data_IF_151903380273
#
_entry.id   IF_151903380273
#
_cell.length_a   1.000
_cell.length_b   1.000
_cell.length_c   1.000
_cell.angle_alpha   90.00
_cell.angle_beta   90.00
_cell.angle_gamma   90.00
#
_symmetry.space_group_name_H-M   'P 1'
#
loop_
_entity.id
_entity.type
_entity.pdbx_description
1 polymer ?
#
# COMPACT_ATOMS: atom_id res chain seq x y z
N UNK A 1 -46.35 -26.19 -54.45
CA UNK A 1 -46.59 -25.53 -54.86
C UNK A 1 -48.51 -25.43 -54.86
N UNK A 2 -49.17 -24.25 -54.85
CA UNK A 2 -48.95 -23.32 -55.11
C UNK A 2 -49.09 -22.79 -53.92
N UNK A 3 -48.10 -21.58 -52.95
CA UNK A 3 -48.28 -19.79 -53.34
C UNK A 3 -49.30 -19.15 -53.16
N UNK A 4 -49.48 -18.77 -52.20
CA UNK A 4 -48.45 -16.98 -52.73
C UNK A 4 -48.99 -16.07 -53.27
N UNK A 5 -49.45 -14.96 -52.72
CA UNK A 5 -49.23 -13.59 -53.54
C UNK A 5 -50.08 -12.76 -52.76
N UNK A 6 -49.74 -10.95 -52.39
CA UNK A 6 -48.34 -10.17 -52.44
C UNK A 6 -49.43 -8.84 -52.29
N UNK A 7 -48.02 -8.43 -51.46
CA UNK A 7 -48.45 -6.37 -51.63
C UNK A 7 -49.14 -5.62 -51.77
N UNK A 8 -49.29 -4.15 -51.33
CA UNK A 8 -48.28 -3.01 -50.95
C UNK A 8 -48.54 -1.99 -50.93
N UNK A 9 -47.86 -0.98 -49.76
CA UNK A 9 -48.16 0.59 -49.69
C UNK A 9 -49.56 1.43 -49.86
N UNK A 10 -49.60 2.54 -49.19
CA UNK A 10 -48.85 3.68 -48.42
C UNK A 10 -49.58 4.45 -48.17
N UNK A 11 -49.08 5.54 -47.46
CA UNK A 11 -49.12 6.67 -46.84
C UNK A 11 -49.64 7.35 -45.94
N UNK A 12 -48.88 7.82 -44.90
CA UNK A 12 -49.43 8.83 -43.53
C UNK A 12 -50.27 10.33 -44.13
N UNK A 13 -50.73 11.41 -43.22
CA UNK A 13 -49.58 12.22 -42.73
C UNK A 13 -49.97 12.52 -41.25
N UNK A 14 -48.98 13.55 -41.01
CA UNK A 14 -49.11 14.53 -40.05
C UNK A 14 -48.49 14.36 -38.56
N UNK A 15 -47.47 14.60 -37.98
CA UNK A 15 -47.03 15.05 -37.61
C UNK A 15 -47.67 16.03 -35.78
N UNK A 16 -46.60 15.94 -34.97
CA UNK A 16 -46.28 16.31 -34.35
C UNK A 16 -45.00 15.85 -32.84
N UNK A 17 -44.14 16.73 -32.58
CA UNK A 17 -43.05 16.14 -32.09
C UNK A 17 -42.78 16.15 -30.43
N UNK A 18 -42.30 15.89 -29.91
CA UNK A 18 -41.39 16.29 -28.79
C UNK A 18 -40.37 15.08 -28.52
N UNK A 19 -39.10 15.49 -29.35
CA UNK A 19 -37.79 14.95 -28.57
C UNK A 19 -37.60 15.09 -27.36
N UNK A 20 -37.68 13.70 -26.40
CA UNK A 20 -36.31 13.86 -25.44
C UNK A 20 -35.28 13.57 -25.84
N UNK A 21 -34.25 14.31 -25.88
CA UNK A 21 -32.91 14.10 -25.87
C UNK A 21 -32.31 13.24 -24.01
N UNK A 22 -31.65 12.78 -24.91
CA UNK A 22 -30.75 11.93 -23.85
C UNK A 22 -29.71 12.69 -23.45
N UNK A 23 -28.99 12.67 -21.91
CA UNK A 23 -28.24 13.65 -20.87
C UNK A 23 -27.26 12.22 -21.63
N UNK A 24 -26.24 12.75 -22.10
CA UNK A 24 -24.77 12.28 -21.91
C UNK A 24 -23.87 12.89 -20.72
N UNK A 25 -23.98 11.69 -20.14
CA UNK A 25 -22.96 11.65 -18.84
C UNK A 25 -22.14 10.96 -18.95
N UNK A 26 -20.49 11.24 -18.37
CA UNK A 26 -19.07 10.46 -18.98
C UNK A 26 -18.64 9.31 -18.34
N UNK A 27 -18.61 8.49 -18.77
CA UNK A 27 -17.54 7.25 -18.50
C UNK A 27 -16.15 7.53 -17.98
N UNK A 28 -16.33 7.10 -16.16
CA UNK A 28 -15.42 6.81 -15.73
C UNK A 28 -15.31 5.05 -15.31
N UNK A 29 -14.62 4.68 -16.46
CA UNK A 29 -13.96 3.68 -16.46
C UNK A 29 -12.52 3.40 -15.99
N UNK A 30 -11.89 3.67 -14.60
CA UNK A 30 -10.90 3.27 -13.97
C UNK A 30 -10.41 1.75 -14.19
N UNK A 31 -10.10 1.68 -15.22
CA UNK A 31 -9.36 -0.08 -15.46
C UNK A 31 -8.43 0.08 -14.65
N UNK A 32 -8.42 -0.54 -13.51
CA UNK A 32 -7.38 -0.98 -12.68
C UNK A 32 -7.12 -2.34 -13.71
N UNK A 33 -5.84 -2.19 -14.31
CA UNK A 33 -5.21 -2.95 -15.50
C UNK A 33 -4.61 -4.06 -14.24
N UNK A 34 -5.74 -5.23 -13.76
CA UNK A 34 -4.97 -6.29 -13.34
C UNK A 34 -4.23 -7.20 -14.63
N UNK A 35 -2.75 -7.19 -14.15
CA UNK A 35 -2.43 -8.47 -15.55
C UNK A 35 -2.89 -9.41 -15.54
N UNK A 36 -4.03 -10.00 -16.05
CA UNK A 36 -4.46 -10.77 -16.34
C UNK A 36 -3.59 -11.66 -17.65
N UNK A 37 -2.50 -12.07 -17.36
CA UNK A 37 -1.15 -12.93 -17.73
C UNK A 37 -1.88 -14.52 -17.79
N UNK A 38 -3.14 -14.61 -18.88
CA UNK A 38 -3.64 -15.81 -19.51
C UNK A 38 -2.54 -15.72 -20.66
N UNK A 39 -1.40 -16.65 -20.31
CA UNK A 39 -0.93 -17.58 -20.92
C UNK A 39 0.36 -18.40 -19.84
N UNK A 40 0.08 -19.78 -19.51
CA UNK A 40 0.62 -20.48 -18.51
C UNK A 40 1.81 -21.02 -19.60
N UNK A 41 3.23 -20.53 -19.72
CA UNK A 41 4.60 -21.23 -19.63
C UNK A 41 4.98 -21.61 -18.47
N UNK A 42 5.06 -23.02 -17.89
CA UNK A 42 5.52 -23.52 -16.52
C UNK A 42 6.91 -22.36 -16.28
N UNK A 43 7.38 -21.89 -17.13
CA UNK A 43 8.60 -20.98 -16.74
C UNK A 43 8.35 -19.71 -16.60
N UNK A 44 7.37 -19.10 -17.01
CA UNK A 44 7.02 -17.67 -16.25
C UNK A 44 6.29 -17.95 -14.86
N UNK A 45 5.62 -18.66 -14.60
CA UNK A 45 4.87 -19.42 -13.16
C UNK A 45 6.05 -19.43 -12.06
N UNK A 46 6.96 -20.82 -12.82
CA UNK A 46 8.22 -20.24 -12.05
C UNK A 46 9.09 -18.86 -11.69
N UNK A 47 9.31 -18.03 -12.64
CA UNK A 47 10.01 -17.31 -12.37
C UNK A 47 9.02 -16.00 -11.96
N UNK A 48 7.73 -15.85 -12.28
CA UNK A 48 6.37 -15.16 -10.73
C UNK A 48 6.97 -15.66 -9.75
N UNK A 49 6.91 -16.83 -8.87
CA UNK A 49 7.38 -17.39 -7.63
C UNK A 49 8.72 -17.44 -7.19
N UNK A 50 9.31 -17.12 -7.83
CA UNK A 50 11.08 -16.84 -7.61
C UNK A 50 11.18 -15.05 -7.28
N UNK A 51 10.48 -14.32 -8.26
CA UNK A 51 10.09 -12.60 -7.97
C UNK A 51 9.39 -12.52 -6.33
N UNK A 52 8.24 -13.34 -6.48
CA UNK A 52 7.57 -13.25 -5.09
C UNK A 52 7.84 -13.31 -3.91
N UNK A 53 9.21 -14.47 -3.69
CA UNK A 53 9.98 -14.97 -2.90
C UNK A 53 10.96 -13.81 -2.70
N UNK A 54 11.60 -13.24 -3.77
CA UNK A 54 12.66 -12.35 -4.02
C UNK A 54 11.99 -10.99 -2.98
N UNK A 55 10.55 -10.70 -3.35
CA UNK A 55 10.13 -9.12 -2.73
C UNK A 55 9.93 -9.35 -1.72
N UNK A 56 9.24 -11.13 -0.93
CA UNK A 56 8.83 -10.83 0.24
C UNK A 56 10.35 -10.67 1.44
N UNK A 57 11.26 -11.60 0.83
CA UNK A 57 12.43 -11.69 1.48
C UNK A 57 13.27 -10.39 1.80
N UNK A 58 13.15 -9.58 0.64
CA UNK A 58 13.85 -7.98 0.45
C UNK A 58 12.68 -7.24 1.57
N UNK A 59 11.64 -7.17 1.23
CA UNK A 59 10.71 -6.62 2.13
C UNK A 59 10.01 -7.04 4.11
N UNK A 60 11.00 -8.46 3.99
CA UNK A 60 11.31 -8.62 5.51
C UNK A 60 12.49 -7.94 6.18
N UNK A 61 13.73 -7.92 5.41
CA UNK A 61 14.63 -7.50 5.48
C UNK A 61 14.72 -5.55 5.80
N UNK A 62 14.17 -4.91 4.73
CA UNK A 62 13.93 -3.29 4.51
C UNK A 62 12.74 -2.88 5.61
N UNK A 63 12.27 -3.61 5.85
CA UNK A 63 10.73 -3.09 6.86
C UNK A 63 10.81 -3.83 8.10
N UNK A 64 11.20 -2.77 9.04
CA UNK A 64 11.66 -3.25 10.72
C UNK A 64 10.21 -3.52 11.06
N UNK A 65 9.46 -3.23 10.83
CA UNK A 65 7.45 -3.46 10.89
C UNK A 65 7.00 -4.44 10.40
N UNK A 66 7.85 -5.01 9.29
CA UNK A 66 7.19 -6.17 8.75
C UNK A 66 6.66 -7.20 9.57
N UNK A 67 5.15 -7.18 9.05
CA UNK A 67 4.05 -8.02 10.14
C UNK A 67 3.30 -8.76 8.97
N UNK A 68 3.15 -9.85 9.24
CA UNK A 68 2.04 -10.79 8.26
C UNK A 68 1.07 -10.60 8.85
N UNK A 69 -0.21 -9.80 7.68
CA UNK A 69 -1.73 -9.56 8.24
C UNK A 69 -2.40 -10.13 8.19
N UNK A 70 -3.74 -10.43 8.93
CA UNK A 70 -4.63 -11.23 8.28
C UNK A 70 -4.95 -10.57 6.65
N UNK A 71 -4.96 -11.34 5.68
CA UNK A 71 -5.63 -10.91 4.13
C UNK A 71 -7.37 -10.41 4.89
N UNK A 72 -7.97 -9.94 4.88
CA UNK A 72 -8.85 -9.64 5.17
C UNK A 72 -9.73 -8.82 3.48
N UNK A 73 -9.62 -10.11 2.74
CA UNK A 73 -10.61 -9.38 1.73
C UNK A 73 -12.02 -8.33 2.23
N UNK A 74 -11.86 -7.45 1.46
CA UNK A 74 -12.75 -6.58 1.41
C UNK A 74 -14.03 -7.41 1.01
N UNK A 75 -15.27 -7.64 2.35
CA UNK A 75 -16.29 -7.71 2.20
C UNK A 75 -16.82 -7.19 0.97
N UNK A 76 -17.05 -5.97 0.37
CA UNK A 76 -17.40 -5.24 -0.65
C UNK A 76 -16.68 -6.13 -2.27
N UNK A 77 -16.26 -6.61 -2.10
CA UNK A 77 -15.35 -7.71 -3.45
C UNK A 77 -15.92 -8.22 -3.78
N UNK A 78 -16.25 -8.64 -4.80
CA UNK A 78 -17.14 -9.67 -5.23
C UNK A 78 -16.36 -11.35 -4.82
N UNK A 79 -14.87 -11.54 -4.81
CA UNK A 79 -14.67 -12.73 -4.25
C UNK A 79 -14.55 -12.65 -3.05
N UNK A 80 -14.57 -11.25 -2.18
CA UNK A 80 -14.90 -11.39 -0.86
C UNK A 80 -16.45 -12.49 -0.71
N UNK A 81 -17.20 -11.52 -0.85
CA UNK A 81 -18.87 -12.51 -1.38
C UNK A 81 -18.46 -13.58 -1.49
N UNK A 82 -18.37 -14.15 -2.56
CA UNK A 82 -17.97 -15.51 -2.96
C UNK A 82 -17.31 -16.03 -2.40
N UNK A 83 -16.25 -15.88 -1.52
CA UNK A 83 -15.35 -16.71 -0.30
C UNK A 83 -16.20 -16.81 0.67
N UNK A 84 -16.81 -15.76 1.07
CA UNK A 84 -17.92 -16.13 2.69
C UNK A 84 -18.70 -16.86 2.13
N UNK A 85 -19.80 -16.79 1.17
CA UNK A 85 -20.75 -17.77 0.36
C UNK A 85 -20.14 -19.07 0.61
N UNK A 86 -18.93 -19.30 0.06
CA UNK A 86 -18.49 -20.81 0.17
C UNK A 86 -18.47 -21.56 1.58
N UNK A 87 -17.75 -20.18 2.48
CA UNK A 87 -17.14 -20.96 3.82
C UNK A 87 -18.42 -20.95 4.74
N UNK A 88 -19.67 -19.98 4.14
CA UNK A 88 -21.01 -20.38 5.04
C UNK A 88 -21.59 -21.33 5.16
N UNK A 89 -21.59 -22.04 3.59
CA UNK A 89 -22.17 -23.16 3.23
C UNK A 89 -21.29 -24.56 3.72
N UNK A 90 -19.85 -24.70 3.62
CA UNK A 90 -19.06 -25.39 4.94
C UNK A 90 -19.78 -25.93 5.80
N UNK A 91 -19.83 -24.99 6.59
CA UNK A 91 -20.01 -24.78 8.01
C UNK A 91 -21.77 -25.03 8.16
N UNK A 92 -22.68 -24.62 7.24
CA UNK A 92 -24.25 -25.02 7.00
C UNK A 92 -24.28 -26.38 6.61
N UNK A 93 -23.27 -27.17 6.08
CA UNK A 93 -23.42 -28.53 5.61
C UNK A 93 -23.00 -29.26 6.60
N UNK A 94 -21.56 -28.99 7.30
CA UNK A 94 -20.95 -29.05 9.00
C UNK A 94 -22.95 -29.72 9.91
N UNK A 95 -23.13 -28.55 9.86
CA UNK A 95 -24.22 -28.54 10.82
C UNK A 95 -25.58 -29.74 10.32
N UNK A 96 -25.62 -29.82 8.75
CA UNK A 96 -26.66 -30.66 8.44
C UNK A 96 -26.24 -31.92 9.10
N UNK A 97 -24.96 -32.48 8.79
CA UNK A 97 -24.44 -33.29 9.50
C UNK A 97 -24.31 -33.93 10.45
N UNK A 98 -24.43 -33.05 11.32
CA UNK A 98 -24.98 -33.15 12.84
C UNK A 98 -25.93 -33.33 13.32
N UNK A 99 -26.69 -32.48 12.26
CA UNK A 99 -28.60 -33.18 12.30
C UNK A 99 -29.07 -33.86 11.83
N UNK A 100 -28.02 -34.71 11.19
CA UNK A 100 -29.14 -36.01 10.78
C UNK A 100 -29.03 -37.10 11.98
N UNK A 101 -29.72 -38.18 11.34
CA UNK A 101 -29.94 -39.39 12.20
C UNK A 101 -29.92 -40.37 11.14
N UNK A 102 -28.48 -41.48 11.58
CA UNK A 102 -27.20 -40.97 12.69
C UNK A 102 -26.62 -39.89 12.31
N UNK A 103 -26.23 -39.38 13.39
CA UNK A 103 -24.96 -38.13 13.27
C UNK A 103 -23.62 -38.63 12.18
N UNK A 104 -23.70 -37.82 11.68
CA UNK A 104 -22.11 -38.02 10.74
C UNK A 104 -21.48 -37.40 11.03
N UNK A 105 -20.16 -38.02 11.27
CA UNK A 105 -18.85 -37.32 11.80
C UNK A 105 -17.80 -37.19 11.05
N UNK A 106 -18.03 -37.51 9.68
CA UNK A 106 -16.46 -37.80 8.72
C UNK A 106 -15.96 -36.02 8.47
N UNK A 107 -16.85 -35.55 8.56
CA UNK A 107 -16.41 -34.16 8.20
C UNK A 107 -15.82 -33.46 9.15
N UNK A 108 -16.24 -33.95 10.54
CA UNK A 108 -15.09 -33.62 11.71
C UNK A 108 -14.49 -34.30 12.42
N UNK A 109 -14.01 -35.52 12.02
CA UNK A 109 -12.89 -36.15 11.85
C UNK A 109 -11.89 -35.55 11.26
N UNK A 110 -11.72 -35.07 9.68
CA UNK A 110 -11.20 -34.28 8.87
C UNK A 110 -11.03 -32.93 9.37
N UNK A 111 -11.91 -32.06 10.05
CA UNK A 111 -11.43 -31.07 10.51
C UNK A 111 -10.33 -30.82 11.94
N UNK A 112 -10.85 -32.41 12.69
CA UNK A 112 -10.04 -32.33 13.66
C UNK A 112 -9.08 -33.27 13.28
N UNK A 113 -8.68 -33.45 12.61
CA UNK A 113 -7.26 -33.51 11.53
C UNK A 113 -6.43 -32.65 11.44
N UNK A 114 -7.13 -31.75 10.93
CA UNK A 114 -6.34 -30.62 10.67
C UNK A 114 -6.11 -29.83 11.78
N UNK A 115 -6.99 -29.39 12.78
CA UNK A 115 -6.95 -29.14 14.36
C UNK A 115 -6.08 -29.85 14.75
N UNK A 116 -5.37 -31.04 14.79
CA UNK A 116 -4.11 -31.79 15.08
C UNK A 116 -2.91 -30.67 14.67
N UNK A 117 -2.79 -31.54 13.24
CA UNK A 117 -1.74 -31.07 11.98
C UNK A 117 -1.66 -29.50 12.84
N UNK A 118 -2.16 -28.11 12.94
CA UNK A 118 -1.84 -27.12 12.99
C UNK A 118 -0.92 -27.02 14.34
N UNK A 119 -2.30 -27.63 15.67
CA UNK A 119 -1.22 -27.62 17.19
C UNK A 119 -0.20 -28.21 16.51
N UNK A 120 0.38 -29.38 16.35
CA UNK A 120 1.63 -29.92 16.26
C UNK A 120 2.52 -29.08 15.33
N UNK A 121 2.36 -27.87 14.62
CA UNK A 121 2.54 -27.04 13.68
C UNK A 121 3.57 -26.22 14.57
N UNK A 122 2.63 -25.86 15.63
CA UNK A 122 3.12 -24.33 16.29
C UNK A 122 3.97 -24.74 17.60
N UNK A 123 4.22 -26.67 17.65
CA UNK A 123 5.26 -26.98 18.28
C UNK A 123 6.63 -26.61 17.93
N UNK A 124 7.53 -26.47 19.01
CA UNK A 124 9.17 -26.00 18.65
C UNK A 124 9.79 -27.62 19.01
N UNK A 125 10.79 -27.69 18.03
CA UNK A 125 11.46 -28.75 17.53
C UNK A 125 12.13 -29.85 18.76
N UNK A 126 12.31 -28.76 19.96
CA UNK A 126 12.38 -29.06 21.13
C UNK A 126 11.12 -30.03 22.38
N UNK A 127 9.98 -30.14 21.77
CA UNK A 127 9.38 -30.18 22.85
C UNK A 127 8.40 -31.48 22.40
N UNK A 128 9.22 -32.77 22.50
CA UNK A 128 9.07 -34.31 21.71
C UNK A 128 7.65 -35.28 22.87
N UNK A 129 7.86 -34.68 23.97
CA UNK A 129 7.17 -34.86 24.67
C UNK A 129 5.40 -34.25 24.81
N UNK A 130 5.33 -32.97 24.57
CA UNK A 130 4.03 -33.01 24.35
C UNK A 130 3.55 -33.38 23.08
N UNK A 131 4.54 -33.72 21.84
CA UNK A 131 4.52 -33.79 20.73
C UNK A 131 3.90 -35.27 20.66
N UNK A 132 3.99 -35.66 21.35
CA UNK A 132 3.58 -37.30 21.67
C UNK A 132 2.31 -37.44 22.28
N UNK A 133 1.95 -36.43 23.48
CA UNK A 133 0.69 -36.34 24.49
C UNK A 133 -0.30 -35.73 23.22
N UNK A 134 0.18 -35.16 22.26
CA UNK A 134 -0.93 -34.83 21.29
C UNK A 134 -1.31 -35.28 20.24
N UNK A 135 -0.19 -36.42 19.79
CA UNK A 135 -0.11 -37.58 18.83
C UNK A 135 -1.23 -38.62 19.34
N UNK A 136 -1.24 -38.88 20.85
CA UNK A 136 -2.12 -39.96 21.30
C UNK A 136 -3.25 -39.40 21.68
N UNK A 137 -3.63 -38.34 22.26
CA UNK A 137 -4.69 -37.79 22.62
C UNK A 137 -5.27 -37.59 21.24
N UNK A 138 -5.36 -36.73 20.03
CA UNK A 138 -5.94 -36.41 19.24
C UNK A 138 -5.39 -37.79 18.03
N UNK A 139 -5.88 -39.14 18.11
CA UNK A 139 -5.50 -40.36 17.93
C UNK A 139 -7.38 -40.22 16.67
N UNK A 140 -7.11 -40.18 15.47
CA UNK A 140 -7.92 -39.99 14.89
C UNK A 140 -8.83 -41.33 13.98
N UNK A 141 -8.08 -42.30 14.41
CA UNK A 141 -8.45 -43.77 13.84
C UNK A 141 -8.97 -44.07 15.43
N UNK A 142 -8.80 -43.86 16.71
CA UNK A 142 -9.33 -43.81 17.70
C UNK A 142 -11.06 -43.38 17.77
N UNK A 143 -10.79 -41.69 17.78
CA UNK A 143 -11.73 -41.03 17.35
C UNK A 143 -13.11 -41.75 16.47
N UNK A 144 -12.52 -42.17 15.48
CA UNK A 144 -13.76 -42.40 14.68
C UNK A 144 -14.23 -43.74 15.16
N UNK A 145 -13.41 -44.57 15.83
CA UNK A 145 -14.41 -45.74 16.40
C UNK A 145 -14.83 -44.86 17.55
N UNK A 146 -14.77 -44.13 18.17
CA UNK A 146 -15.98 -43.66 19.09
C UNK A 146 -16.77 -43.15 18.95
N UNK A 147 -16.50 -42.68 17.98
CA UNK A 147 -17.66 -41.85 16.89
C UNK A 147 -19.26 -42.82 16.46
N UNK A 148 -18.40 -43.97 15.52
CA UNK A 148 -19.00 -44.85 15.30
C UNK A 148 -20.38 -45.90 16.28
N UNK A 149 -19.40 -45.62 17.81
CA UNK A 149 -20.17 -46.52 18.85
C UNK A 149 -20.95 -45.24 19.90
N UNK A 150 -21.21 -44.14 18.97
CA UNK A 150 -21.85 -42.97 19.94
C UNK A 150 -21.16 -42.76 21.50
N UNK A 151 -19.96 -43.20 21.52
CA UNK A 151 -19.06 -42.49 22.70
C UNK A 151 -18.44 -41.67 22.68
N UNK A 152 -18.62 -41.30 21.67
CA UNK A 152 -17.28 -39.42 21.80
C UNK A 152 -17.75 -38.81 22.50
N UNK A 153 -16.78 -38.56 23.59
CA UNK A 153 -17.17 -37.31 24.54
C UNK A 153 -17.05 -36.09 23.63
N UNK A 154 -17.44 -35.53 23.00
CA UNK A 154 -17.48 -33.85 22.49
C UNK A 154 -17.00 -32.90 23.50
N UNK A 155 -17.68 -32.64 24.35
CA UNK A 155 -17.41 -31.52 25.69
C UNK A 155 -15.70 -32.13 26.38
N UNK A 156 -15.18 -33.10 26.39
CA UNK A 156 -14.19 -33.65 26.78
C UNK A 156 -12.99 -33.24 25.55
N UNK A 157 -13.44 -33.37 25.14
CA UNK A 157 -11.98 -33.37 23.66
C UNK A 157 -12.26 -32.05 23.29
N UNK A 158 -13.38 -31.14 23.61
CA UNK A 158 -13.02 -29.71 22.73
C UNK A 158 -12.60 -28.91 23.97
N UNK A 159 -12.73 -29.20 25.47
CA UNK A 159 -11.76 -28.50 26.46
C UNK A 159 -10.30 -28.97 26.37
N UNK A 160 -9.53 -30.22 26.11
CA UNK A 160 -8.49 -30.88 25.94
C UNK A 160 -7.86 -29.67 24.90
N UNK A 161 -8.61 -29.28 23.56
CA UNK A 161 -8.05 -28.61 22.69
C UNK A 161 -7.93 -27.09 23.13
N UNK A 162 -9.32 -26.73 24.04
CA UNK A 162 -8.66 -25.40 23.86
C UNK A 162 -7.98 -25.02 25.40
N UNK A 163 -7.64 -26.16 26.06
CA UNK A 163 -6.53 -25.93 27.34
C UNK A 163 -5.15 -25.95 26.46
N UNK A 164 -4.73 -26.86 25.51
CA UNK A 164 -3.67 -27.00 24.60
C UNK A 164 -3.35 -25.44 23.80
N UNK A 165 -4.47 -24.64 23.20
CA UNK A 165 -4.57 -23.45 22.46
C UNK A 165 -4.41 -22.72 23.76
N UNK A 166 -5.01 -22.51 24.92
CA UNK A 166 -4.11 -21.86 26.10
C UNK A 166 -2.52 -21.64 26.65
N UNK A 167 -2.23 -23.16 26.16
CA UNK A 167 -1.08 -23.10 26.45
C UNK A 167 0.18 -22.88 25.63
N UNK A 168 -0.56 -22.43 24.44
CA UNK A 168 0.66 -22.24 22.97
C UNK A 168 0.39 -21.12 22.30
N UNK A 169 -0.82 -20.33 23.29
CA UNK A 169 -1.32 -18.93 22.07
C UNK A 169 0.25 -17.99 23.12
N UNK A 170 0.08 -17.02 22.30
CA UNK A 170 0.70 -15.64 22.71
C UNK A 170 -0.05 -15.09 23.95
N UNK A 171 0.23 -14.10 24.37
CA UNK A 171 -0.85 -13.67 26.02
C UNK A 171 -1.85 -12.94 25.41
N UNK A 172 -1.82 -12.29 23.77
CA UNK A 172 -2.27 -11.56 23.29
C UNK A 172 -3.69 -12.28 22.74
N UNK A 173 -3.96 -13.60 22.63
CA UNK A 173 -4.58 -14.51 22.37
C UNK A 173 -5.63 -14.94 23.61
N UNK A 174 -5.08 -15.08 24.83
CA UNK A 174 -5.90 -15.61 25.78
C UNK A 174 -7.30 -15.31 25.86
N UNK A 175 -7.69 -13.93 25.82
CA UNK A 175 -9.06 -13.65 25.96
C UNK A 175 -9.66 -13.97 24.69
N UNK A 176 -9.21 -14.54 23.58
CA UNK A 176 -9.85 -15.06 22.48
C UNK A 176 -10.26 -16.83 22.99
N UNK A 177 -8.92 -17.45 23.42
CA UNK A 177 -9.53 -18.56 23.77
C UNK A 177 -10.51 -18.98 24.70
N UNK A 178 -10.47 -17.88 25.94
CA UNK A 178 -11.43 -17.83 26.77
C UNK A 178 -13.15 -17.39 26.44
N UNK A 179 -13.24 -16.94 24.68
CA UNK A 179 -14.25 -16.38 24.70
C UNK A 179 -14.87 -17.84 24.10
N UNK A 180 -13.97 -18.76 23.29
CA UNK A 180 -13.93 -20.18 23.07
C UNK A 180 -14.86 -20.83 23.93
N UNK A 181 -14.61 -20.70 25.38
CA UNK A 181 -14.77 -21.54 26.21
C UNK A 181 -16.15 -21.29 26.57
N UNK A 182 -17.05 -20.15 26.04
CA UNK A 182 -18.47 -20.08 26.58
C UNK A 182 -19.60 -20.41 25.45
N UNK A 183 -18.78 -21.71 24.45
CA UNK A 183 -19.64 -21.63 23.26
C UNK A 183 -20.23 -23.22 23.53
N UNK A 184 -21.24 -23.21 23.48
CA UNK A 184 -22.09 -24.53 23.71
C UNK A 184 -22.02 -25.12 21.95
N UNK A 185 -22.45 -24.35 21.32
CA UNK A 185 -22.95 -24.99 19.59
C UNK A 185 -21.75 -25.57 19.13
N UNK A 186 -21.38 -27.00 19.10
CA UNK A 186 -20.45 -27.59 18.50
C UNK A 186 -19.74 -27.31 17.11
N UNK A 187 -20.72 -26.93 16.30
CA UNK A 187 -19.91 -26.16 15.13
C UNK A 187 -19.51 -24.52 15.17
N UNK A 188 -20.29 -23.67 15.79
CA UNK A 188 -19.65 -22.49 16.19
C UNK A 188 -18.49 -22.50 16.91
N UNK A 189 -18.43 -23.90 17.92
CA UNK A 189 -17.02 -23.89 18.34
C UNK A 189 -15.77 -24.28 17.50
N UNK A 190 -16.43 -24.71 16.73
CA UNK A 190 -14.99 -25.54 16.07
C UNK A 190 -14.66 -24.40 14.82
N UNK A 191 -15.56 -23.17 14.25
CA UNK A 191 -15.27 -22.55 13.44
C UNK A 191 -14.18 -21.86 14.54
N UNK A 192 -14.66 -20.98 15.21
CA UNK A 192 -13.78 -20.66 16.39
C UNK A 192 -12.42 -20.91 16.96
N UNK A 193 -12.24 -22.36 17.02
CA UNK A 193 -11.11 -22.92 16.90
C UNK A 193 -10.29 -22.20 15.95
N UNK A 194 -10.61 -22.80 14.52
CA UNK A 194 -9.59 -22.44 13.39
C UNK A 194 -9.37 -21.27 13.31
N UNK A 195 -10.47 -20.14 13.78
CA UNK A 195 -9.90 -19.12 13.51
C UNK A 195 -9.25 -18.66 14.16
N UNK A 196 -9.30 -18.95 15.29
CA UNK A 196 -8.10 -18.46 16.58
C UNK A 196 -6.66 -18.99 16.31
N UNK A 197 -6.78 -20.42 16.07
CA UNK A 197 -5.56 -21.35 14.96
C UNK A 197 -4.98 -20.85 13.98
N UNK A 198 -5.47 -19.85 12.87
CA UNK A 198 -5.61 -19.26 11.89
C UNK A 198 -4.68 -18.16 12.97
N UNK A 199 -4.79 -17.53 13.99
CA UNK A 199 -4.08 -15.90 14.31
C UNK A 199 -2.99 -16.72 15.02
N UNK A 200 -2.92 -17.73 15.42
CA UNK A 200 -1.73 -18.90 16.41
C UNK A 200 -0.58 -18.90 15.29
N UNK A 201 -1.28 -19.20 13.89
CA UNK A 201 -0.17 -19.74 13.39
C UNK A 201 0.81 -18.35 12.85
N UNK A 202 -0.44 -17.11 12.43
CA UNK A 202 0.50 -15.85 11.73
C UNK A 202 1.63 -15.30 13.14
N UNK A 203 0.82 -15.45 14.05
CA UNK A 203 1.93 -15.46 15.46
C UNK A 203 2.85 -15.35 15.44
N UNK A 204 2.64 -16.77 15.47
CA UNK A 204 4.18 -17.74 14.96
C UNK A 204 5.13 -17.52 14.18
N UNK A 205 4.93 -17.19 12.82
CA UNK A 205 5.24 -16.68 11.43
C UNK A 205 6.00 -15.68 12.10
N UNK A 206 5.26 -14.33 12.69
CA UNK A 206 5.60 -13.18 13.00
C UNK A 206 6.61 -13.17 13.78
N UNK A 207 6.62 -14.20 15.08
CA UNK A 207 7.93 -14.28 16.28
C UNK A 207 8.87 -15.01 15.13
N UNK A 208 8.85 -15.83 14.56
CA UNK A 208 9.88 -16.31 13.61
C UNK A 208 10.84 -15.58 12.60
N UNK A 209 9.97 -14.66 12.51
CA UNK A 209 10.33 -13.56 11.42
C UNK A 209 11.40 -12.74 12.41
N UNK A 210 10.78 -12.01 13.22
CA UNK A 210 11.42 -11.30 14.39
C UNK A 210 12.75 -12.12 14.91
N UNK A 211 12.60 -13.44 15.41
CA UNK A 211 13.97 -13.93 15.86
C UNK A 211 15.37 -14.10 14.52
N UNK A 212 14.28 -14.39 13.85
CA UNK A 212 15.53 -14.86 12.75
C UNK A 212 16.40 -13.75 11.56
N UNK A 213 15.34 -12.28 11.50
CA UNK A 213 15.47 -11.02 10.87
C UNK A 213 17.25 -10.97 11.49
N UNK A 214 18.28 -11.01 12.38
CA UNK A 214 19.27 -10.35 12.19
C UNK A 214 20.35 -11.36 11.56
N UNK A 215 19.80 -13.00 11.35
CA UNK A 215 20.72 -13.81 10.49
C UNK A 215 20.38 -13.45 9.34
N UNK A 216 19.49 -13.19 8.94
CA UNK A 216 18.34 -13.23 7.89
C UNK A 216 19.64 -11.34 6.90
N UNK A 217 19.67 -10.46 8.00
CA UNK A 217 20.23 -9.14 7.73
C UNK A 217 21.46 -9.57 7.17
N UNK A 218 22.31 -10.25 7.83
CA UNK A 218 23.89 -10.66 7.70
C UNK A 218 24.14 -11.13 6.33
N UNK A 219 23.49 -12.40 5.96
CA UNK A 219 23.14 -12.57 3.85
C UNK A 219 22.47 -12.10 3.34
N UNK A 220 21.66 -11.13 3.88
CA UNK A 220 20.65 -10.80 2.60
C UNK A 220 21.09 -9.81 1.30
N UNK A 221 22.47 -9.32 1.49
CA UNK A 221 22.87 -8.62 0.68
C UNK A 221 23.72 -9.57 -0.52
N UNK A 222 23.82 -11.11 -0.18
CA UNK A 222 24.71 -11.97 -0.94
C UNK A 222 23.32 -12.77 -1.79
N UNK A 223 22.35 -12.82 -0.70
CA UNK A 223 20.85 -13.66 -1.24
C UNK A 223 19.99 -12.71 -2.47
N UNK A 224 20.00 -11.38 -1.99
CA UNK A 224 19.47 -10.56 -3.31
C UNK A 224 20.53 -10.62 -4.36
N UNK A 225 21.65 -10.38 -4.30
CA UNK A 225 22.79 -10.52 -5.65
C UNK A 225 22.66 -11.99 -6.30
N UNK A 226 22.57 -12.83 -5.79
CA UNK A 226 22.75 -14.16 -6.14
C UNK A 226 21.48 -14.24 -7.20
N UNK A 227 20.04 -13.56 -6.39
CA UNK A 227 18.83 -14.16 -7.14
C UNK A 227 18.33 -13.36 -8.14
N UNK A 228 19.26 -12.04 -7.78
CA UNK A 228 19.35 -10.86 -9.06
C UNK A 228 20.08 -11.96 -10.28
N UNK A 229 21.26 -11.70 -9.91
CA UNK A 229 21.92 -12.97 -11.31
C UNK A 229 21.04 -13.37 -11.94
N UNK A 230 20.42 -14.70 -11.21
CA UNK A 230 19.98 -15.75 -11.88
C UNK A 230 19.06 -15.27 -12.72
N UNK A 231 17.97 -14.18 -12.58
CA UNK A 231 17.29 -13.52 -12.74
C UNK A 231 17.45 -13.07 -14.75
N UNK A 232 18.65 -11.96 -14.59
CA UNK A 232 19.84 -11.60 -15.48
C UNK A 232 19.97 -12.96 -16.31
N UNK A 233 20.44 -13.75 -15.88
CA UNK A 233 21.41 -15.16 -16.43
C UNK A 233 20.28 -15.74 -17.61
N UNK A 234 18.90 -15.10 -17.10
CA UNK A 234 17.23 -15.94 -17.70
C UNK A 234 17.12 -14.84 -19.00
N UNK A 235 17.27 -13.30 -18.30
CA UNK A 235 16.70 -12.62 -18.96
C UNK A 235 17.44 -11.42 -19.10
N UNK A 236 18.81 -11.07 -20.35
CA UNK A 236 19.69 -10.21 -20.07
C UNK A 236 19.13 -8.87 -20.25
N UNK A 237 18.17 -8.40 -21.04
CA UNK A 237 17.42 -7.58 -21.84
C UNK A 237 16.55 -6.82 -20.50
N UNK A 238 16.53 -7.45 -19.28
CA UNK A 238 15.30 -7.29 -18.29
C UNK A 238 16.15 -5.40 -17.35
N UNK A 239 17.18 -4.73 -18.39
CA UNK A 239 17.24 -3.50 -17.52
C UNK A 239 17.41 -1.89 -18.54
N UNK A 240 16.45 -1.92 -19.15
CA UNK A 240 16.53 -0.85 -20.02
C UNK A 240 16.21 0.63 -19.45
N UNK A 241 15.10 0.21 -18.23
CA UNK A 241 14.74 1.74 -17.64
C UNK A 241 15.69 1.72 -16.99
N UNK A 242 16.84 1.03 -15.97
CA UNK A 242 17.43 1.04 -15.24
C UNK A 242 18.67 1.83 -15.62
N UNK A 243 18.36 1.43 -16.98
CA UNK A 243 20.02 2.21 -17.85
C UNK A 243 19.52 3.55 -18.42
N UNK A 244 18.13 3.79 -18.85
CA UNK A 244 17.64 4.85 -18.90
C UNK A 244 17.83 6.51 -17.65
N UNK A 245 17.65 5.41 -16.99
CA UNK A 245 17.33 6.46 -15.52
C UNK A 245 19.00 7.03 -15.04
N UNK A 246 19.73 5.85 -14.92
CA UNK A 246 21.38 6.24 -14.56
C UNK A 246 21.92 7.23 -15.98
N UNK A 247 21.51 6.94 -17.46
CA UNK A 247 22.07 7.85 -18.08
C UNK A 247 21.44 9.18 -18.00
N UNK A 248 20.20 9.42 -17.10
CA UNK A 248 19.89 10.33 -17.52
C UNK A 248 20.36 11.10 -15.87
N UNK A 249 20.73 10.88 -15.07
CA UNK A 249 21.11 10.84 -13.97
C UNK A 249 22.82 11.68 -14.36
N UNK A 250 23.72 10.84 -15.03
CA UNK A 250 24.60 11.09 -15.78
C UNK A 250 24.64 12.47 -16.38
N UNK A 251 23.74 12.59 -17.28
CA UNK A 251 23.08 13.96 -18.32
C UNK A 251 23.22 14.93 -17.69
N UNK A 252 22.52 14.67 -16.23
CA UNK A 252 21.62 15.98 -15.14
C UNK A 252 23.09 16.38 -14.52
N UNK A 253 24.26 15.97 -14.17
CA UNK A 253 25.41 16.17 -13.58
C UNK A 253 26.32 16.72 -14.75
N UNK A 254 26.54 16.53 -15.96
CA UNK A 254 26.85 16.96 -16.82
C UNK A 254 26.90 17.98 -17.41
N UNK A 255 25.35 18.22 -17.51
CA UNK A 255 25.10 20.03 -18.05
C UNK A 255 25.22 21.08 -17.30
N UNK A 256 26.10 21.99 -17.49
CA UNK A 256 26.38 22.99 -16.69
C UNK A 256 25.00 23.57 -16.92
N UNK A 257 24.27 23.92 -15.26
CA UNK A 257 23.06 24.82 -14.96
C UNK A 257 22.96 25.93 -16.06
N UNK A 258 22.13 25.80 -17.18
CA UNK A 258 21.71 27.17 -17.97
C UNK A 258 20.29 27.13 -17.09
N UNK A 259 20.22 28.63 -15.97
CA UNK A 259 19.34 28.73 -15.27
C UNK A 259 19.78 30.19 -15.02
N UNK A 260 20.04 31.44 -15.53
CA UNK A 260 19.56 32.57 -15.39
C UNK A 260 18.79 33.15 -16.37
N UNK A 261 17.52 33.41 -16.38
CA UNK A 261 16.89 34.61 -17.80
C UNK A 261 17.43 35.82 -16.93
N UNK A 262 17.37 36.76 -17.59
CA UNK A 262 16.97 37.98 -17.16
C UNK A 262 18.34 39.00 -16.15
N UNK A 263 19.28 39.58 -16.98
CA UNK A 263 19.90 40.55 -15.99
C UNK A 263 19.71 41.85 -17.45
N UNK A 264 19.26 43.16 -17.88
CA UNK A 264 19.73 43.83 -18.81
C UNK A 264 20.89 44.54 -19.25
N UNK A 265 21.20 44.21 -20.13
CA UNK A 265 22.63 44.94 -20.05
C UNK A 265 22.66 46.42 -19.99
N UNK A 266 24.28 46.56 -19.03
CA UNK A 266 24.78 48.27 -18.70
C UNK A 266 26.21 48.06 -18.91
N UNK A 267 26.59 48.57 -19.57
CA UNK A 267 28.27 48.07 -20.61
C UNK A 267 28.79 48.41 -19.22
N UNK A 268 30.22 48.21 -18.79
CA UNK A 268 31.31 48.61 -18.41
C UNK A 268 32.04 47.66 -19.27
N UNK A 269 33.40 47.92 -19.95
CA UNK A 269 34.64 47.30 -20.26
C UNK A 269 35.24 47.70 -18.98
N UNK A 270 35.64 46.09 -18.64
CA UNK A 270 37.22 45.80 -18.41
C UNK A 270 37.41 44.34 -18.67
N UNK A 271 38.77 43.79 -19.33
CA UNK A 271 40.02 43.02 -19.65
C UNK A 271 38.97 41.22 -19.21
N UNK A 272 38.76 40.91 -20.79
CA UNK A 272 38.93 39.51 -20.92
C UNK A 272 40.24 39.06 -21.28
N UNK A 273 40.73 38.41 -20.11
CA UNK A 273 41.82 37.28 -20.01
C UNK A 273 41.26 36.26 -20.42
N UNK A 274 40.95 36.21 -21.59
CA UNK A 274 40.71 34.44 -21.98
C UNK A 274 41.99 33.53 -21.88
N UNK A 275 41.43 32.57 -20.83
CA UNK A 275 42.07 31.69 -20.23
C UNK A 275 41.63 30.49 -21.11
N UNK A 276 42.39 30.11 -22.49
CA UNK A 276 41.76 28.81 -23.01
C UNK A 276 41.59 27.84 -22.37
N UNK A 277 40.50 27.06 -21.31
CA UNK A 277 40.95 25.62 -21.68
C UNK A 277 40.41 24.98 -22.13
N UNK A 278 40.68 24.57 -23.27
CA UNK A 278 41.26 23.25 -23.88
C UNK A 278 39.61 22.41 -23.21
N UNK A 279 39.07 21.74 -24.04
CA UNK A 279 38.08 20.76 -23.99
C UNK A 279 38.57 19.28 -23.49
N UNK A 280 38.37 18.38 -22.53
CA UNK A 280 38.83 17.06 -22.29
C UNK A 280 39.56 18.20 -20.49
N UNK A 281 38.45 17.48 -19.88
CA UNK A 281 39.14 17.04 -18.21
C UNK A 281 37.72 17.00 -17.57
N UNK A 282 36.83 16.83 -17.93
CA UNK A 282 35.17 16.53 -17.09
C UNK A 282 35.74 14.98 -16.74
N UNK A 283 36.20 14.51 -15.55
CA UNK A 283 36.69 13.41 -14.47
C UNK A 283 34.90 12.91 -14.55
N UNK A 284 34.82 11.78 -14.87
CA UNK A 284 33.38 11.25 -14.67
C UNK A 284 32.90 11.08 -13.36
N UNK A 285 31.47 11.82 -13.09
CA UNK A 285 30.75 11.90 -12.25
C UNK A 285 30.71 10.60 -11.19
N UNK A 286 31.30 10.85 -9.91
CA UNK A 286 31.72 9.90 -9.08
C UNK A 286 30.04 8.54 -9.31
N UNK A 287 30.60 7.65 -8.98
CA UNK A 287 29.06 6.59 -8.88
C UNK A 287 28.30 6.98 -8.31
N UNK A 288 28.58 7.32 -6.69
CA UNK A 288 28.05 7.82 -5.75
C UNK A 288 27.05 9.10 -5.57
N UNK A 289 27.74 10.08 -6.72
CA UNK A 289 26.75 11.04 -7.49
C UNK A 289 25.82 10.80 -8.24
N UNK A 290 26.16 10.08 -9.22
CA UNK A 290 25.50 9.46 -10.15
C UNK A 290 24.19 9.10 -9.29
N UNK A 291 24.43 7.94 -8.60
CA UNK A 291 23.44 7.21 -7.91
C UNK A 291 22.71 7.95 -7.16
N UNK A 292 22.94 9.41 -5.98
CA UNK A 292 22.34 10.55 -5.28
C UNK A 292 21.52 11.03 -6.83
N UNK A 293 21.80 11.95 -7.63
CA UNK A 293 20.81 12.41 -8.63
C UNK A 293 19.67 11.62 -9.10
N UNK A 294 19.88 10.36 -9.32
CA UNK A 294 19.62 9.00 -9.89
C UNK A 294 18.25 8.79 -8.53
N UNK A 295 18.23 8.70 -7.23
CA UNK A 295 17.49 9.17 -6.56
C UNK A 295 16.54 10.01 -5.94
N UNK A 296 17.34 11.30 -6.52
CA UNK A 296 16.12 12.59 -6.35
C UNK A 296 15.55 12.63 -7.35
N UNK A 297 15.90 12.61 -9.00
CA UNK A 297 15.39 12.32 -9.82
C UNK A 297 13.72 11.43 -9.95
N UNK A 298 14.27 10.38 -8.68
CA UNK A 298 13.15 9.33 -8.55
C UNK A 298 11.85 10.26 -7.59
N UNK A 299 12.76 10.93 -6.54
CA UNK A 299 11.58 11.51 -5.71
C UNK A 299 10.38 12.43 -6.45
N UNK A 300 11.25 13.85 -7.41
CA UNK A 300 10.60 14.10 -8.55
C UNK A 300 9.64 13.60 -9.29
N UNK A 301 9.41 12.08 -9.80
CA UNK A 301 9.10 11.21 -10.86
C UNK A 301 7.51 11.72 -11.03
N UNK A 302 7.48 11.93 -11.61
CA UNK A 302 5.64 12.04 -12.63
C UNK A 302 5.13 10.96 -12.33
N UNK A 303 4.04 10.20 -11.77
CA UNK A 303 3.55 9.13 -11.09
C UNK A 303 2.77 8.47 -12.47
N UNK A 304 2.37 9.37 -13.52
CA UNK A 304 1.77 9.19 -14.77
C UNK A 304 2.94 8.21 -15.73
N UNK A 305 4.13 8.19 -15.21
CA UNK A 305 5.08 7.95 -16.40
C UNK A 305 5.25 6.36 -16.08
N UNK A 306 5.96 5.35 -17.21
CA UNK A 306 5.67 4.20 -17.16
C UNK A 306 6.69 3.53 -17.31
N UNK A 307 8.08 4.53 -17.27
CA UNK A 307 9.36 3.87 -17.41
C UNK A 307 9.89 3.91 -15.84
N UNK A 308 9.88 2.91 -15.09
CA UNK A 308 10.62 3.16 -13.82
C UNK A 308 11.46 1.91 -13.62
N UNK A 309 12.57 2.11 -12.90
CA UNK A 309 13.84 1.69 -12.66
C UNK A 309 13.63 -0.56 -12.60
N UNK A 310 13.35 -0.86 -13.22
CA UNK A 310 13.47 -2.26 -12.81
C UNK A 310 13.92 -2.73 -11.93
N UNK A 311 15.08 -2.57 -11.73
CA UNK A 311 16.17 -2.70 -9.71
C UNK A 311 15.60 -2.10 -8.54
N UNK A 312 14.81 -0.91 -9.12
CA UNK A 312 14.16 -0.58 -7.90
C UNK A 312 12.67 -0.95 -7.62
N UNK A 313 11.65 -2.15 -8.41
CA UNK A 313 10.58 -2.21 -8.44
C UNK A 313 10.05 -2.46 -6.96
N UNK A 314 10.69 -3.32 -6.20
CA UNK A 314 10.50 -3.46 -4.82
C UNK A 314 10.22 -2.21 -3.86
N UNK A 315 11.08 -1.93 -4.22
CA UNK A 315 10.93 -0.22 -3.53
C UNK A 315 10.10 0.43 -3.95
N UNK A 316 9.32 0.75 -4.62
CA UNK A 316 8.30 1.68 -5.86
C UNK A 316 7.26 2.26 -5.06
N UNK A 317 6.53 1.61 -4.11
CA UNK A 317 5.87 2.04 -3.29
C UNK A 317 6.26 2.89 -1.98
N UNK A 318 7.68 2.60 -1.48
CA UNK A 318 7.98 3.45 -0.75
C UNK A 318 8.50 4.36 -1.27
N UNK A 319 9.15 4.50 -2.53
CA UNK A 319 9.75 5.85 -3.30
C UNK A 319 8.62 6.94 -3.63
N UNK A 320 7.60 6.23 -3.76
CA UNK A 320 6.45 7.30 -4.39
C UNK A 320 5.73 7.38 -2.52
N UNK A 321 5.53 7.06 -1.32
CA UNK A 321 5.48 7.49 -0.76
C UNK A 321 6.29 8.93 0.12
N UNK A 322 7.52 8.59 -0.27
CA UNK A 322 8.49 9.67 0.12
C UNK A 322 8.28 10.55 -0.62
N UNK A 323 8.00 10.31 -2.06
CA UNK A 323 8.04 12.03 -3.12
C UNK A 323 7.07 11.98 -2.29
N UNK A 324 5.74 11.48 -2.12
CA UNK A 324 4.50 12.48 -1.34
C UNK A 324 4.52 13.41 -0.51
N UNK A 325 5.35 12.79 0.28
CA UNK A 325 5.88 13.27 1.58
C UNK A 325 6.41 14.24 1.52
N UNK A 326 7.20 14.40 0.62
CA UNK A 326 8.64 15.73 0.09
C UNK A 326 7.72 16.21 -0.10
N UNK A 327 7.10 16.27 -1.28
CA UNK A 327 6.06 17.48 -1.93
C UNK A 327 4.73 18.20 -0.75
N UNK A 328 4.26 17.10 -0.19
CA UNK A 328 3.96 17.72 1.02
C UNK A 328 4.37 18.85 2.03
N UNK A 329 5.73 18.71 2.31
CA UNK A 329 6.30 19.73 2.66
C UNK A 329 6.77 20.26 1.84
N UNK A 330 7.25 20.63 0.79
CA UNK A 330 7.47 21.64 -0.07
C UNK A 330 6.26 22.43 -0.40
N UNK A 331 4.96 22.36 -0.35
CA UNK A 331 3.77 22.73 0.09
C UNK A 331 4.00 23.27 1.26
N UNK A 332 3.31 22.51 2.03
CA UNK A 332 3.47 22.99 3.49
C UNK A 332 4.71 24.47 3.66
N UNK A 333 6.02 24.43 3.71
CA UNK A 333 7.06 25.28 3.51
C UNK A 333 6.93 26.52 2.89
N UNK A 334 6.52 26.19 1.60
CA UNK A 334 6.10 27.59 0.57
C UNK A 334 5.12 28.53 0.99
N UNK A 335 3.75 27.18 1.91
CA UNK A 335 2.69 28.53 2.18
C UNK A 335 2.94 29.32 3.64
N UNK A 336 4.16 28.34 4.56
CA UNK A 336 4.26 29.11 5.77
C UNK A 336 5.58 30.00 4.90
N UNK A 337 6.49 30.42 4.04
CA UNK A 337 7.14 31.10 3.46
C UNK A 337 6.29 32.41 3.11
N UNK A 338 4.94 31.79 2.54
CA UNK A 338 4.27 33.32 1.83
C UNK A 338 3.72 33.99 3.22
N UNK A 339 3.28 32.78 4.21
CA UNK A 339 2.16 33.29 5.51
C UNK A 339 3.92 34.64 6.32
N UNK A 340 4.56 33.83 6.53
CA UNK A 340 5.60 34.76 7.01
C UNK A 340 6.14 36.19 6.86
N UNK A 341 5.78 36.28 4.99
CA UNK A 341 6.13 37.31 4.22
C UNK A 341 5.02 38.62 4.83
N UNK A 342 3.83 37.99 5.18
CA UNK A 342 2.99 38.73 5.74
C UNK A 342 2.62 39.40 6.88
N UNK A 343 2.74 37.99 7.74
CA UNK A 343 2.08 38.01 9.43
C UNK A 343 3.54 38.68 10.23
N UNK A 344 4.77 39.26 9.41
CA UNK A 344 5.49 39.73 10.57
C UNK A 344 6.68 38.86 11.32
N UNK A 345 7.70 38.98 12.04
CA UNK A 345 8.75 38.23 12.62
C UNK A 345 8.00 37.84 13.83
N UNK A 346 7.15 38.56 14.44
CA UNK A 346 6.63 38.56 15.81
C UNK A 346 5.62 37.02 15.85
N UNK A 347 4.95 37.15 15.14
CA UNK A 347 3.31 36.06 14.86
C UNK A 347 4.51 34.75 14.90
N UNK A 348 5.09 34.69 13.72
CA UNK A 348 6.32 33.80 13.75
C UNK A 348 7.32 33.05 14.88
N UNK A 349 7.18 34.07 15.52
CA UNK A 349 8.58 33.99 16.90
C UNK A 349 7.56 32.79 17.80
N UNK A 350 6.30 32.74 18.15
CA UNK A 350 5.40 31.37 18.57
C UNK A 350 5.71 30.29 17.87
N UNK A 351 5.93 29.52 18.44
CA UNK A 351 6.09 28.05 18.29
C UNK A 351 4.78 27.75 18.47
N UNK A 352 3.48 27.81 19.60
CA UNK A 352 2.45 27.44 19.61
C UNK A 352 1.77 27.77 18.14
N UNK A 353 1.49 29.40 17.47
CA UNK A 353 0.93 29.54 16.40
C UNK A 353 1.37 29.36 15.03
N UNK A 354 3.14 28.44 14.86
CA UNK A 354 3.56 28.04 13.55
C UNK A 354 3.15 26.76 13.98
N UNK A 355 2.54 25.66 14.98
CA UNK A 355 2.40 24.45 15.15
C UNK A 355 1.20 24.30 15.12
N UNK A 356 0.24 25.26 15.18
CA UNK A 356 -1.26 25.08 14.97
C UNK A 356 -1.62 25.26 13.06
N UNK A 357 -0.86 26.72 12.68
CA UNK A 357 -0.82 26.41 11.39
C UNK A 357 -0.15 25.65 10.50
N UNK A 358 0.88 24.79 10.83
CA UNK A 358 1.06 23.10 10.44
C UNK A 358 0.34 22.23 10.63
N UNK A 359 -0.63 21.96 11.30
CA UNK A 359 -1.58 21.03 11.49
C UNK A 359 -2.72 21.68 10.54
N UNK A 360 -3.26 23.36 10.46
CA UNK A 360 -4.50 23.23 9.61
C UNK A 360 -3.87 23.38 8.15
N UNK A 361 -2.43 23.69 7.68
CA UNK A 361 -1.86 23.33 6.40
C UNK A 361 -2.06 21.68 5.68
N UNK A 362 -1.51 21.02 6.97
CA UNK A 362 -1.31 19.25 6.52
C UNK A 362 -2.87 18.65 6.21
N UNK A 363 -3.39 19.10 7.03
CA UNK A 363 -5.15 18.38 6.68
C UNK A 363 -5.59 19.31 5.73
N UNK A 364 -5.27 20.37 5.59
CA UNK A 364 -6.25 20.83 4.12
C UNK A 364 -5.26 20.66 2.91
N UNK A 365 -4.12 19.91 2.98
CA UNK A 365 -3.13 19.38 1.81
C UNK A 365 -3.33 17.84 1.82
N UNK A 366 -4.01 17.52 2.36
CA UNK A 366 -4.36 15.60 2.23
C UNK A 366 -4.33 15.79 0.92
N UNK A 367 -5.48 15.91 0.22
CA UNK A 367 -5.93 15.63 -1.24
C UNK A 367 -5.14 16.73 -2.22
N UNK A 368 -3.86 17.66 -2.02
CA UNK A 368 -3.63 18.63 -3.04
C UNK A 368 -3.15 17.97 -4.09
N UNK A 369 -3.09 16.56 -4.35
CA UNK A 369 -2.23 15.77 -5.68
C UNK A 369 -3.37 15.49 -6.15
N UNK A 370 -4.47 15.66 -6.05
CA UNK A 370 -6.13 15.53 -6.49
C UNK A 370 -6.30 16.70 -6.84
N UNK A 371 -6.40 17.44 -6.24
CA UNK A 371 -7.27 18.74 -6.48
C UNK A 371 -6.63 19.63 -5.84
N UNK A 372 -5.44 20.47 -6.21
CA UNK A 372 -4.31 21.23 -6.22
C UNK A 372 -5.15 22.77 -6.07
N UNK A 373 -5.73 22.85 -6.96
CA UNK A 373 -6.69 24.49 -7.01
C UNK A 373 -7.73 24.34 -5.66
N UNK A 374 -8.58 23.80 -5.47
CA UNK A 374 -9.28 23.52 -4.02
C UNK A 374 -8.65 23.15 -2.70
N UNK A 375 -7.56 22.87 -2.92
CA UNK A 375 -6.99 22.43 -1.45
C UNK A 375 -5.82 24.01 -1.22
N UNK A 376 -5.81 24.67 -2.19
CA UNK A 376 -4.95 25.86 -2.12
C UNK A 376 -6.06 26.75 -1.53
N UNK A 377 -7.21 26.96 -2.66
CA UNK A 377 -8.39 27.73 -2.15
C UNK A 377 -8.56 27.68 -0.64
N UNK A 378 -8.70 26.75 0.31
CA UNK A 378 -9.02 26.13 1.19
C UNK A 378 -8.00 26.64 2.43
N UNK A 379 -6.72 26.34 1.53
CA UNK A 379 -5.64 26.76 2.52
C UNK A 379 -5.64 28.20 2.49
N UNK A 380 -5.83 29.03 1.16
CA UNK A 380 -6.01 30.68 1.32
C UNK A 380 -6.78 31.10 2.37
N UNK A 381 -8.31 30.92 2.45
CA UNK A 381 -8.96 31.39 3.44
C UNK A 381 -8.64 30.90 4.79
N UNK A 382 -7.90 29.58 5.41
CA UNK A 382 -7.74 29.67 6.67
C UNK A 382 -6.95 29.79 7.04
N UNK A 383 -5.63 30.05 6.37
CA UNK A 383 -4.51 30.75 6.68
C UNK A 383 -4.05 32.35 7.09
N UNK A 384 -5.11 32.65 5.86
CA UNK A 384 -5.68 34.19 6.16
C UNK A 384 -6.33 34.63 7.48
N UNK A 385 -7.56 34.04 7.65
CA UNK A 385 -7.90 34.02 8.90
C UNK A 385 -7.41 33.66 9.85
N UNK A 386 -6.69 32.75 10.49
CA UNK A 386 -5.44 32.46 11.04
C UNK A 386 -4.96 33.52 11.79
N UNK A 387 -3.71 33.87 10.67
CA UNK A 387 -2.90 35.30 10.80
C UNK A 387 -3.87 37.03 11.37
N UNK A 388 -4.75 36.34 10.18
CA UNK A 388 -5.56 37.56 11.34
C UNK A 388 -6.13 37.61 12.69
N UNK A 389 -6.60 36.75 12.93
CA UNK A 389 -6.55 36.06 14.58
C UNK A 389 -5.73 36.09 15.32
N UNK A 390 -4.26 35.52 15.03
CA UNK A 390 -3.08 35.67 16.24
C UNK A 390 -2.32 36.89 16.10
N UNK A 391 -2.98 38.38 14.84
CA UNK A 391 -2.18 39.27 14.92
C UNK A 391 -3.71 40.45 16.00
N UNK A 392 -4.35 39.56 15.91
CA UNK A 392 -5.53 40.55 17.10
C UNK A 392 -4.82 40.20 18.51
N UNK A 393 -4.43 38.59 18.56
CA UNK A 393 -4.53 37.85 20.24
C UNK A 393 -3.62 38.56 20.94
N UNK A 394 -2.37 39.24 19.76
CA UNK A 394 -1.20 39.44 20.39
C UNK A 394 -1.02 41.48 20.27
N UNK A 395 -2.17 42.41 20.16
CA UNK A 395 -2.80 42.86 19.84
C UNK A 395 -1.77 44.36 19.12
N UNK A 396 -1.58 43.61 17.88
CA UNK A 396 -1.01 43.83 16.74
C UNK A 396 -2.38 44.33 15.78
N UNK A 397 -2.10 45.10 14.69
CA UNK A 397 -3.15 45.86 13.96
C UNK A 397 -3.28 44.58 12.78
N UNK A 398 -4.41 43.92 12.20
CA UNK A 398 -5.11 43.27 11.53
C UNK A 398 -4.29 43.41 9.94
N UNK A 399 -4.56 42.79 8.78
CA UNK A 399 -4.17 42.40 7.94
C UNK A 399 -4.80 43.84 7.23
N UNK A 400 -4.59 44.98 6.14
CA UNK A 400 -4.82 45.68 5.71
C UNK A 400 -5.69 44.68 4.30
N UNK A 401 -6.94 44.86 3.49
CA UNK A 401 -7.77 44.08 2.64
C UNK A 401 -7.10 43.97 1.05
N UNK A 402 -5.89 44.94 0.98
CA UNK A 402 -5.38 44.82 -0.05
C UNK A 402 -3.93 43.61 -0.07
N UNK A 403 -3.03 43.44 1.72
CA UNK A 403 -2.53 42.59 2.39
C UNK A 403 -3.28 41.40 2.30
N UNK A 404 -4.67 41.26 2.66
CA UNK A 404 -5.56 39.68 2.51
C UNK A 404 -5.43 39.60 1.46
N UNK A 405 -6.20 40.21 0.22
CA UNK A 405 -6.38 39.91 -0.79
C UNK A 405 -4.81 39.17 -1.46
N UNK A 406 -3.93 40.26 -1.31
CA UNK A 406 -2.58 39.94 -2.06
C UNK A 406 -1.77 38.19 -1.04
N UNK A 407 -2.47 38.33 -0.08
CA UNK A 407 -1.90 36.89 0.31
C UNK A 407 -2.68 35.69 0.44
N UNK A 408 -4.02 35.59 0.13
CA UNK A 408 -4.79 34.84 -0.51
C UNK A 408 -4.67 34.32 -2.40
N UNK A 409 -3.84 35.42 -2.73
CA UNK A 409 -3.64 35.07 -4.38
C UNK A 409 -2.37 34.85 -4.15
N UNK A 410 -1.07 35.23 -3.54
CA UNK A 410 -0.07 34.30 -3.34
C UNK A 410 -0.45 32.61 -3.18
N UNK A 411 -0.95 32.49 -1.71
CA UNK A 411 -1.01 31.14 -1.37
C UNK A 411 -1.74 30.38 -2.47
N UNK A 412 -3.10 30.82 -3.38
CA UNK A 412 -3.32 29.99 -4.71
C UNK A 412 -2.72 29.77 -5.50
N UNK A 413 -1.69 30.50 -5.44
CA UNK A 413 -0.67 30.68 -6.46
C UNK A 413 0.62 29.59 -6.50
N UNK A 414 0.39 29.04 -5.19
CA UNK A 414 1.18 27.71 -5.02
C UNK A 414 0.84 26.79 -5.73
N UNK A 415 -0.46 26.29 -6.13
CA UNK A 415 -1.35 25.35 -6.90
C UNK A 415 -0.63 24.94 -8.13
N UNK A 416 0.31 25.94 -8.66
CA UNK A 416 0.62 25.80 -10.03
C UNK A 416 2.29 25.18 -9.67
N UNK A 417 2.35 24.57 -11.17
CA UNK A 417 3.72 23.04 -10.60
C UNK A 417 4.79 24.27 -10.66
N UNK A 418 5.01 25.14 -11.88
CA UNK A 418 5.78 25.94 -11.74
C UNK A 418 5.97 27.37 -11.12
N UNK A 419 5.56 27.52 -9.71
CA UNK A 419 5.56 28.32 -8.54
C UNK A 419 6.71 28.54 -8.49
N UNK A 420 7.59 30.01 -8.44
CA UNK A 420 8.91 30.27 -8.07
C UNK A 420 8.82 30.02 -6.68
N UNK A 421 8.10 29.83 -6.02
CA UNK A 421 8.41 29.87 -4.42
C UNK A 421 8.41 28.62 -4.30
N UNK A 422 7.75 27.36 -4.77
CA UNK A 422 8.10 26.08 -4.58
C UNK A 422 9.22 25.51 -5.59
N UNK A 423 9.98 26.19 -6.87
CA UNK A 423 11.33 26.43 -7.05
C UNK A 423 12.48 26.24 -6.08
N UNK A 424 12.49 27.57 -4.90
CA UNK A 424 13.01 27.82 -4.44
C UNK A 424 13.11 27.17 -2.60
N UNK A 425 12.09 26.49 -2.66
CA UNK A 425 12.14 25.60 -1.43
C UNK A 425 12.56 24.18 -1.79
#
# INVERSE_FOLDING_TARGET
MPKVEETVLQNDPSEAESEVCSPKTPEQSQESKSFCLDNHSPELIETVNKISKLSIAHEIMVNQDFYMEESVLSTNSVEGKFMETMYNAFWDHLKEQFSSTPPDFTCALELLKEVKEILLSLLLPRQKHLRNEIEEALDIDLLKQEAEHETLDVPQLSNYILNLMALLCAPVRDEAVQELETITDPVQLLRGIFHVLGLMKMDMVNYTIQNLRPYLQEHSVQYERAKFQELLDKQPNLLDYTTKWLTKAVTDLTTPCLSSPDLPSSSSSMACSSSNWSADNSEPPSLSMVLYQGYLNLLLWDHKNEEFPETLLMDRIRLQEMGSQLHQLTVLASVLLVARSFSGKVLFSSPEFVDKLKYIIKTLTEEFKSRPEEAMMSVSEQVSEEVDQGLKDMGLTALSSENTASLMGQLQNIAKKENCIRSII
#
